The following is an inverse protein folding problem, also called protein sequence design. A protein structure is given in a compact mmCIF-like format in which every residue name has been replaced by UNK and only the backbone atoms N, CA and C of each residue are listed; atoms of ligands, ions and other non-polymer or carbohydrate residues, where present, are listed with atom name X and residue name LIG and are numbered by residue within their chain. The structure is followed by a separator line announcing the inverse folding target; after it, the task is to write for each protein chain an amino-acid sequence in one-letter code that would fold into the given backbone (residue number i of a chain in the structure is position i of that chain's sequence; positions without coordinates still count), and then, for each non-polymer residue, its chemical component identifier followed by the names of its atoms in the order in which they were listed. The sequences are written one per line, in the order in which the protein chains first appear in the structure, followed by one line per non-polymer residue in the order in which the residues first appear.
data_IF_131118603699
#
_entry.id   IF_131118603699
#
_cell.length_a   1.000
_cell.length_b   1.000
_cell.length_c   1.000
_cell.angle_alpha   90.00
_cell.angle_beta   90.00
_cell.angle_gamma   90.00
#
_symmetry.space_group_name_H-M   'P 1'
#
loop_
_entity.id
_entity.type
_entity.pdbx_description
1 polymer ?
#
# COMPACT_ATOMS: atom_id res chain seq x y z
N UNK A 1 16.65 -13.00 14.74
CA UNK A 1 16.57 -12.99 13.59
C UNK A 1 16.81 -11.45 13.45
N UNK A 2 17.88 -11.12 12.25
CA UNK A 2 18.21 -9.53 12.40
C UNK A 2 17.34 -8.86 11.29
N UNK A 3 16.86 -7.56 11.95
CA UNK A 3 15.72 -6.81 10.47
C UNK A 3 16.48 -6.97 9.31
N UNK A 4 15.63 -7.39 8.74
CA UNK A 4 16.01 -7.45 6.69
C UNK A 4 15.78 -5.81 6.79
N UNK A 5 16.88 -5.16 6.80
CA UNK A 5 17.22 -3.71 6.35
C UNK A 5 16.24 -3.76 4.98
N UNK A 6 15.51 -2.50 5.05
CA UNK A 6 14.59 -2.45 3.35
C UNK A 6 15.20 -1.51 2.70
N UNK A 7 16.80 -1.36 2.18
CA UNK A 7 17.04 -0.55 1.58
C UNK A 7 16.14 0.14 0.48
N UNK A 8 15.20 -0.68 -0.16
CA UNK A 8 14.47 -0.44 -1.40
C UNK A 8 13.30 0.92 -0.59
N UNK A 9 12.69 0.03 0.11
CA UNK A 9 11.52 1.16 0.81
C UNK A 9 12.32 2.45 1.39
N UNK A 10 13.30 2.40 2.10
CA UNK A 10 14.03 3.51 2.45
C UNK A 10 14.22 4.36 0.99
N UNK A 11 15.15 3.75 -0.01
CA UNK A 11 15.24 4.45 -1.01
C UNK A 11 14.39 5.49 -1.71
N UNK A 12 13.20 4.76 -2.05
CA UNK A 12 11.70 5.00 -2.64
C UNK A 12 11.10 6.02 -1.85
N UNK A 13 11.30 6.08 -0.25
CA UNK A 13 10.81 7.46 0.45
C UNK A 13 11.84 8.45 0.18
N UNK A 14 13.11 8.37 0.24
CA UNK A 14 14.07 9.67 0.49
C UNK A 14 13.81 10.47 -1.13
N UNK A 15 13.38 9.38 -2.24
CA UNK A 15 13.02 10.19 -3.57
C UNK A 15 11.36 11.02 -3.34
N UNK A 16 10.60 10.72 -2.41
CA UNK A 16 9.65 11.94 -2.17
C UNK A 16 10.01 13.11 -1.73
N UNK A 17 8.91 13.81 -2.67
CA UNK A 17 8.85 15.52 -2.53
C UNK A 17 8.33 15.72 -0.64
N UNK A 18 8.73 16.62 -0.48
CA UNK A 18 8.39 17.07 1.19
C UNK A 18 6.82 17.28 1.13
N UNK A 19 6.20 17.20 0.23
CA UNK A 19 4.72 17.56 0.28
C UNK A 19 4.06 15.53 0.37
N UNK A 20 5.00 14.80 -0.39
CA UNK A 20 4.10 13.77 -0.15
C UNK A 20 4.60 12.93 0.99
N UNK A 21 6.26 13.19 1.81
CA UNK A 21 6.30 12.63 3.02
C UNK A 21 5.91 13.15 4.43
N UNK A 22 5.22 14.18 3.97
CA UNK A 22 4.49 15.45 5.12
C UNK A 22 2.85 13.94 4.77
N UNK A 23 2.21 14.05 3.54
CA UNK A 23 1.09 13.23 3.52
C UNK A 23 1.07 11.59 4.16
N UNK A 24 2.48 10.90 3.94
CA UNK A 24 2.99 9.62 4.52
C UNK A 24 3.18 9.88 5.96
N UNK A 25 3.31 10.70 6.60
CA UNK A 25 3.15 10.78 8.19
C UNK A 25 1.69 11.16 8.04
N UNK A 26 0.37 11.62 7.38
CA UNK A 26 -0.32 11.90 8.14
C UNK A 26 -0.91 9.98 7.57
N UNK A 27 -0.98 9.88 7.17
CA UNK A 27 -1.25 8.57 6.47
C UNK A 27 -0.57 7.69 7.84
N UNK A 28 0.34 7.49 8.21
CA UNK A 28 0.84 6.54 8.96
C UNK A 28 -0.04 7.45 10.86
N UNK A 29 -0.16 8.22 10.88
CA UNK A 29 -0.91 8.62 11.93
C UNK A 29 -2.43 8.15 12.11
N UNK A 30 -2.97 8.31 10.67
CA UNK A 30 -4.51 7.66 10.61
C UNK A 30 -4.45 5.97 10.73
N UNK A 31 -3.37 5.22 10.07
CA UNK A 31 -3.36 4.12 9.83
C UNK A 31 -1.85 3.60 9.96
N UNK A 32 -1.75 3.30 11.17
CA UNK A 32 -0.36 2.72 11.95
C UNK A 32 -0.13 1.79 10.99
N UNK A 33 1.14 1.66 10.43
CA UNK A 33 1.56 0.51 9.59
C UNK A 33 1.30 0.53 7.90
N UNK A 34 0.96 1.51 7.52
CA UNK A 34 0.53 1.85 6.73
C UNK A 34 2.05 1.76 5.97
N UNK A 35 2.93 2.83 6.06
CA UNK A 35 4.73 2.53 5.77
C UNK A 35 4.76 1.65 5.23
N UNK A 36 4.29 0.49 6.69
CA UNK A 36 5.37 -0.90 6.80
C UNK A 36 4.54 -1.67 5.37
N UNK A 37 2.94 -1.49 5.27
CA UNK A 37 2.37 -2.22 4.13
C UNK A 37 3.08 -2.20 3.15
N UNK A 38 3.56 -0.60 2.56
CA UNK A 38 4.02 0.05 1.43
C UNK A 38 5.65 -0.98 1.37
N UNK A 39 6.55 -1.06 2.57
CA UNK A 39 7.64 -1.56 2.66
C UNK A 39 7.45 -3.61 1.67
N UNK A 40 6.31 -3.59 2.76
CA UNK A 40 6.33 -5.05 2.95
C UNK A 40 6.16 -5.71 1.18
N UNK A 41 4.80 -4.37 0.55
CA UNK A 41 4.53 -4.55 -0.87
C UNK A 41 5.85 -4.72 -1.98
N UNK A 42 6.43 -3.58 -1.50
CA UNK A 42 7.73 -3.70 -2.32
C UNK A 42 9.05 -4.56 -2.35
N UNK A 43 9.20 -4.92 -1.08
CA UNK A 43 9.85 -6.32 -0.83
C UNK A 43 9.31 -7.44 -1.48
N UNK A 44 8.15 -7.51 -1.53
CA UNK A 44 7.36 -9.11 -2.38
C UNK A 44 7.32 -8.94 -3.55
N UNK A 45 7.09 -7.53 -4.05
CA UNK A 45 7.31 -7.21 -5.92
C UNK A 45 8.45 -7.06 -6.44
N UNK A 46 9.16 -6.40 -5.69
CA UNK A 46 10.60 -6.18 -5.94
C UNK A 46 12.18 -7.06 -5.53
N UNK A 47 12.21 -8.33 -5.94
CA UNK A 47 12.61 -9.48 -4.75
C UNK A 47 14.36 -9.29 -5.25
N UNK A 48 14.31 -8.74 -6.47
CA UNK A 48 15.54 -8.73 -6.63
C UNK A 48 16.10 -7.18 -6.16
N UNK A 49 17.23 -7.39 -5.88
CA UNK A 49 18.04 -6.12 -4.99
C UNK A 49 17.93 -5.18 -5.85
N UNK A 50 17.94 -3.61 -5.64
CA UNK A 50 17.94 -2.71 -6.70
C UNK A 50 19.20 -2.59 -7.45
N UNK A 51 19.36 -2.71 -9.09
CA UNK A 51 20.14 -2.84 -9.39
C UNK A 51 20.68 -1.00 -9.84
N UNK A 52 21.96 -1.11 -10.02
CA UNK A 52 22.21 0.44 -9.54
C UNK A 52 21.82 1.31 -10.97
N UNK A 53 21.50 1.03 -11.90
CA UNK A 53 21.03 0.97 -13.44
C UNK A 53 19.08 1.27 -12.81
N UNK A 54 18.04 0.31 -12.65
CA UNK A 54 16.77 1.02 -12.13
C UNK A 54 16.14 0.12 -11.35
N UNK A 55 15.93 0.79 -10.36
CA UNK A 55 15.40 -0.23 -8.90
C UNK A 55 14.19 0.78 -7.93
N UNK A 56 14.27 1.98 -8.08
CA UNK A 56 13.18 2.64 -7.81
C UNK A 56 11.84 2.59 -8.25
N UNK A 57 11.96 2.83 -9.59
CA UNK A 57 11.10 3.53 -10.13
C UNK A 57 9.43 2.91 -9.93
N UNK A 58 9.29 1.62 -9.96
CA UNK A 58 7.95 0.99 -9.36
C UNK A 58 7.49 0.84 -7.98
N UNK A 59 8.69 1.04 -7.23
CA UNK A 59 7.93 0.92 -6.17
C UNK A 59 7.82 2.36 -5.82
N UNK A 60 8.38 3.67 -6.03
CA UNK A 60 7.97 4.88 -6.09
C UNK A 60 6.86 5.23 -7.05
N UNK A 61 6.51 4.48 -8.17
CA UNK A 61 5.05 4.78 -8.39
C UNK A 61 4.14 4.10 -7.85
N UNK A 62 4.39 3.16 -7.08
CA UNK A 62 3.39 2.48 -6.06
C UNK A 62 2.91 3.36 -5.23
N UNK A 63 4.36 4.05 -4.44
CA UNK A 63 4.40 4.78 -3.46
C UNK A 63 3.07 5.87 -3.95
N UNK A 64 3.55 6.59 -5.04
CA UNK A 64 3.04 8.09 -5.39
C UNK A 64 1.42 7.47 -5.75
N UNK A 65 1.32 6.44 -5.94
CA UNK A 65 -0.10 6.09 -6.36
C UNK A 65 -1.02 6.05 -5.24
N UNK A 66 -0.21 5.58 -4.34
CA UNK A 66 -1.05 5.52 -3.00
C UNK A 66 -1.55 6.97 -2.10
N UNK A 67 -0.39 7.50 -1.92
CA UNK A 67 -0.14 8.79 -1.99
C UNK A 67 -1.46 9.77 -2.86
N UNK A 68 -1.84 9.06 -4.10
CA UNK A 68 -2.91 10.53 -4.94
C UNK A 68 -4.14 10.04 -4.82
N UNK A 69 -4.01 8.39 -4.33
CA UNK A 69 -5.72 8.18 -4.02
C UNK A 69 -6.38 8.41 -2.77
N UNK A 70 -5.33 8.15 -1.66
CA UNK A 70 -5.73 8.94 -0.04
C UNK A 70 -6.06 10.50 0.19
N UNK A 71 -5.20 11.04 -0.78
CA UNK A 71 -5.25 12.67 -1.37
C UNK A 71 -6.68 13.04 -1.64
N UNK A 72 -7.03 12.28 -2.73
CA UNK A 72 -8.32 12.40 -3.36
C UNK A 72 -9.58 11.83 -2.53
N UNK A 73 -9.42 10.93 -1.69
CA UNK A 73 -10.47 10.14 -1.04
C UNK A 73 -10.66 10.85 0.01
N UNK A 74 -9.54 11.53 0.49
CA UNK A 74 -9.72 12.46 1.51
C UNK A 74 -10.59 14.05 1.04
N UNK A 75 -10.37 14.71 -0.12
CA UNK A 75 -10.82 15.31 -0.37
C UNK A 75 -12.48 15.14 -0.71
N UNK A 76 -12.77 14.23 -1.11
CA UNK A 76 -13.73 13.82 -1.43
C UNK A 76 -14.54 13.45 -0.32
N UNK A 77 -14.20 13.82 1.01
CA UNK A 77 -14.54 13.28 2.16
C UNK A 77 -14.91 12.03 2.66
N UNK A 78 -14.53 11.30 2.39
CA UNK A 78 -14.87 9.20 2.00
C UNK A 78 -14.62 9.25 3.64
N UNK A 79 -15.38 8.11 4.23
CA UNK A 79 -14.66 7.69 5.12
C UNK A 79 -13.49 6.59 5.76
N UNK A 80 -12.78 6.43 6.90
CA UNK A 80 -11.49 5.81 6.64
C UNK A 80 -11.27 4.50 6.34
N UNK A 81 -12.64 3.77 6.07
CA UNK A 81 -12.58 2.31 5.37
C UNK A 81 -12.16 2.53 4.19
N UNK A 82 -13.32 3.65 3.73
CA UNK A 82 -13.17 4.03 1.96
C UNK A 82 -11.67 4.33 1.60
N UNK A 83 -11.60 5.46 2.52
CA UNK A 83 -9.91 5.79 2.32
C UNK A 83 -8.40 4.61 2.24
N UNK A 84 -8.68 3.98 3.15
CA UNK A 84 -7.83 2.88 3.35
C UNK A 84 -7.99 2.13 2.19
N UNK A 85 -9.23 1.33 1.06
CA UNK A 85 -9.43 0.70 0.27
C UNK A 85 -8.70 1.34 -0.72
N UNK A 86 -9.15 2.73 -1.46
CA UNK A 86 -8.66 3.45 -2.31
C UNK A 86 -7.12 3.39 -2.49
N UNK A 87 -6.70 3.37 -1.44
CA UNK A 87 -5.08 4.09 -0.99
C UNK A 87 -4.28 2.35 -1.21
N UNK A 88 -5.17 0.83 -0.90
CA UNK A 88 -4.82 -0.29 -1.22
C UNK A 88 -5.08 -0.89 -2.76
N UNK A 89 -5.92 0.09 -3.80
CA UNK A 89 -6.73 0.09 -4.72
C UNK A 89 -5.54 0.12 -5.30
N UNK A 90 -4.85 1.61 -5.48
CA UNK A 90 -3.91 2.23 -5.90
C UNK A 90 -2.73 1.90 -6.02
N UNK A 91 -2.63 1.43 -5.00
CA UNK A 91 -1.14 0.98 -4.59
C UNK A 91 -1.18 -0.53 -5.92
N UNK A 92 -1.88 -1.54 -5.59
CA UNK A 92 -2.37 -2.97 -6.69
C UNK A 92 -2.18 -2.21 -7.99
N UNK A 93 -2.85 -1.28 -8.30
CA UNK A 93 -3.12 -1.01 -9.93
C UNK A 93 -1.99 -0.65 -10.49
N UNK A 94 -0.94 0.14 -9.37
CA UNK A 94 0.62 0.90 -9.99
C UNK A 94 1.35 -0.63 -10.17
N UNK A 95 1.12 -1.91 -9.81
CA UNK A 95 1.90 -2.86 -10.01
C UNK A 95 1.70 -3.87 -11.37
N UNK A 96 2.59 -4.02 -11.91
CA UNK A 96 2.82 -4.96 -12.76
C UNK A 96 1.47 -6.19 -12.79
N UNK A 97 0.66 -6.64 -13.58
CA UNK A 97 -0.26 -7.30 -13.10
C UNK A 97 0.24 -8.88 -12.25
N UNK A 98 1.42 -8.88 -12.79
CA UNK A 98 2.64 -10.63 -12.11
C UNK A 98 2.38 -10.23 -11.01
N UNK A 99 2.85 -8.78 -9.82
CA UNK A 99 3.25 -8.73 -8.72
C UNK A 99 1.49 -8.19 -7.71
N UNK A 100 0.64 -8.31 -8.59
CA UNK A 100 -0.26 -7.61 -7.99
C UNK A 100 -0.82 -8.60 -6.51
N UNK A 101 -0.67 -9.62 -6.56
CA UNK A 101 -0.93 -11.32 -5.84
C UNK A 101 -0.35 -10.63 -4.71
N UNK A 102 1.37 -9.70 -4.44
CA UNK A 102 2.42 -9.31 -3.16
C UNK A 102 1.12 -8.07 -2.29
N UNK A 103 0.53 -7.59 -2.96
CA UNK A 103 -0.96 -6.91 -1.95
C UNK A 103 -1.23 -7.77 -1.04
N UNK A 104 -2.20 -8.45 -1.52
CA UNK A 104 -2.73 -9.51 -0.67
C UNK A 104 -1.92 -10.41 0.42
N UNK A 105 -0.91 -10.59 -0.09
CA UNK A 105 0.18 -11.35 0.98
C UNK A 105 1.36 -10.06 1.85
N UNK A 106 1.00 -9.40 1.59
CA UNK A 106 1.70 -7.95 2.67
C UNK A 106 0.65 -7.79 3.69
N UNK A 107 -0.63 -7.76 3.34
CA UNK A 107 -1.41 -7.08 4.39
C UNK A 107 -1.36 -8.28 5.47
N UNK A 108 -1.99 -7.56 6.46
CA UNK A 108 -2.05 -7.90 7.74
C UNK A 108 -3.44 -8.61 7.95
N UNK A 109 -3.78 -9.42 9.08
CA UNK A 109 -4.73 -10.45 9.26
C UNK A 109 -5.95 -8.75 9.56
N UNK A 110 -5.57 -7.71 10.85
CA UNK A 110 -6.10 -7.15 10.32
C UNK A 110 -6.52 -5.88 9.42
N UNK A 111 -5.96 -5.56 8.77
CA UNK A 111 -6.19 -4.92 7.35
C UNK A 111 -6.70 -5.61 6.30
N UNK A 112 -6.56 -7.05 6.24
CA UNK A 112 -7.88 -7.67 5.52
C UNK A 112 -8.96 -7.61 6.05
N UNK A 113 -9.45 -7.82 7.73
CA UNK A 113 -10.05 -7.93 7.87
C UNK A 113 -10.98 -6.27 7.73
N UNK A 114 -10.16 -5.43 7.47
CA UNK A 114 -10.86 -3.68 7.43
C UNK A 114 -11.08 -3.39 5.89
N UNK A 115 -10.69 -4.28 4.81
CA UNK A 115 -11.10 -4.22 4.12
C UNK A 115 -12.20 -5.34 3.12
N UNK A 116 -12.51 -6.54 4.40
CA UNK A 116 -12.97 -7.79 4.55
C UNK A 116 -14.77 -6.91 4.28
N UNK A 117 -14.62 -5.88 5.22
CA UNK A 117 -15.80 -5.33 5.71
C UNK A 117 -16.58 -4.60 4.93
N UNK A 118 -15.98 -4.08 4.36
CA UNK A 118 -16.16 -3.16 2.53
C UNK A 118 -17.56 -4.06 1.85
N UNK A 119 -17.04 -5.28 2.00
CA UNK A 119 -17.99 -6.43 1.11
C UNK A 119 -19.02 -6.86 2.40
N UNK A 120 -20.30 -6.27 1.97
CA UNK A 120 -21.83 -6.33 2.25
C UNK A 120 -21.07 -8.17 2.89
N UNK A 121 -21.25 -8.61 3.93
CA UNK A 121 -21.27 -10.31 4.45
C UNK A 121 -21.58 -11.11 2.99
N UNK A 122 -20.83 -11.92 2.31
CA UNK A 122 -21.76 -12.28 1.62
C UNK A 122 -22.91 -13.71 2.10
N UNK A 123 -23.88 -13.17 1.54
CA UNK A 123 -25.25 -13.65 2.23
C UNK A 123 -24.55 -15.24 1.54
N UNK A 124 -24.71 -15.83 2.54
CA UNK A 124 -24.55 -17.46 1.85
C UNK A 124 -25.79 -17.78 2.34
N UNK A 125 -26.51 -17.60 0.70
CA UNK A 125 -27.90 -17.85 0.48
C UNK A 125 -27.84 -19.03 0.56
N UNK A 126 -28.63 -19.96 1.91
CA UNK A 126 -28.73 -21.39 2.31
C UNK A 126 -29.63 -21.37 1.47
N UNK A 127 -29.68 -22.12 -0.28
CA UNK A 127 -30.48 -23.02 -0.42
C UNK A 127 -30.61 -24.07 0.32
N UNK A 128 -32.25 -24.20 0.68
CA UNK A 128 -32.75 -25.62 1.31
C UNK A 128 -33.01 -26.71 0.57
#
# INVERSE_FOLDING_TARGET
MPPHRDPTGRLALSALSRADARTLRTLELEWPDAVGLMARVALLACPSAPSADNPAEPALAMVRAGIAAYRRARSEGEDDLARFAAFVDAITLALPRRHQYCVARALTEPQRRVLARRLPPRQTSRVG
#
